data_IF_653527569056
#
_entry.id   IF_653527569056
#
_cell.length_a   1.000
_cell.length_b   1.000
_cell.length_c   1.000
_cell.angle_alpha   90.00
_cell.angle_beta   90.00
_cell.angle_gamma   90.00
#
_symmetry.space_group_name_H-M   'P 1'
#
loop_
_entity.id
_entity.type
_entity.pdbx_description
1 polymer ?
#
# COMPACT_ATOMS: atom_id res chain seq x y z
N UNK A 1 -52.25 -51.68 43.77
CA UNK A 1 -50.31 -52.64 43.63
C UNK A 1 -49.84 -52.79 42.67
N UNK A 2 -48.56 -52.56 43.00
CA UNK A 2 -46.99 -51.99 42.33
C UNK A 2 -47.34 -53.00 41.09
N UNK A 3 -46.78 -52.33 39.66
CA UNK A 3 -45.43 -52.76 39.31
C UNK A 3 -44.70 -52.42 37.97
N UNK A 4 -43.74 -51.52 38.04
CA UNK A 4 -42.80 -51.42 37.01
C UNK A 4 -42.98 -51.37 35.77
N UNK A 5 -42.31 -49.97 35.12
CA UNK A 5 -41.28 -49.67 33.85
C UNK A 5 -41.09 -50.85 32.65
N UNK A 6 -40.83 -50.81 31.72
CA UNK A 6 -39.87 -50.47 30.95
C UNK A 6 -40.43 -49.21 29.63
N UNK A 7 -39.35 -48.22 28.96
CA UNK A 7 -39.74 -47.78 27.89
C UNK A 7 -38.37 -48.39 26.94
N UNK A 8 -38.89 -48.34 25.88
CA UNK A 8 -37.80 -48.66 24.37
C UNK A 8 -38.31 -47.65 23.91
N UNK A 9 -37.58 -46.66 23.53
CA UNK A 9 -37.22 -45.93 21.68
C UNK A 9 -37.12 -46.29 20.79
N UNK A 10 -38.12 -45.41 19.50
CA UNK A 10 -38.21 -45.87 18.43
C UNK A 10 -37.66 -44.65 17.71
N UNK A 11 -36.53 -44.38 17.46
CA UNK A 11 -36.07 -43.48 16.06
C UNK A 11 -36.74 -42.83 15.31
N UNK A 12 -36.62 -41.50 15.16
CA UNK A 12 -37.20 -40.28 14.19
C UNK A 12 -36.35 -40.24 13.22
N UNK A 13 -36.09 -40.77 11.76
CA UNK A 13 -35.22 -40.32 11.13
C UNK A 13 -35.59 -39.32 10.36
N UNK A 14 -34.96 -37.95 10.68
CA UNK A 14 -34.84 -36.97 10.06
C UNK A 14 -34.14 -36.81 8.40
N UNK A 15 -34.95 -36.85 7.30
CA UNK A 15 -34.39 -36.79 6.04
C UNK A 15 -34.31 -35.12 5.86
N UNK A 16 -33.01 -34.30 6.19
CA UNK A 16 -32.36 -33.08 5.73
C UNK A 16 -32.03 -33.04 4.57
N UNK A 17 -32.76 -32.97 3.67
CA UNK A 17 -32.76 -33.02 1.57
C UNK A 17 -30.83 -31.44 2.22
N UNK A 18 -30.37 -31.34 1.57
CA UNK A 18 -28.32 -30.93 1.69
C UNK A 18 -29.13 -30.46 0.12
N UNK A 19 -29.76 -29.35 0.17
CA UNK A 19 -29.44 -28.30 -1.32
C UNK A 19 -28.25 -27.89 -0.78
N UNK A 20 -27.31 -28.54 -1.92
CA UNK A 20 -26.16 -28.05 -2.22
C UNK A 20 -25.80 -27.27 -3.33
N UNK A 21 -25.84 -25.61 -2.59
CA UNK A 21 -25.34 -24.93 -3.58
C UNK A 21 -24.12 -24.77 -3.84
N UNK A 22 -23.79 -24.99 -4.58
CA UNK A 22 -22.45 -25.10 -5.44
C UNK A 22 -21.67 -23.21 -5.12
N UNK A 23 -20.99 -23.68 -3.97
CA UNK A 23 -20.05 -22.91 -3.57
C UNK A 23 -19.15 -22.71 -4.17
N UNK A 24 -19.06 -21.44 -5.44
CA UNK A 24 -17.80 -21.27 -5.92
C UNK A 24 -17.41 -20.56 -5.40
N UNK A 25 -15.78 -21.76 -4.85
CA UNK A 25 -15.06 -21.42 -3.97
C UNK A 25 -14.25 -20.18 -4.94
N UNK A 26 -14.32 -19.24 -3.43
CA UNK A 26 -13.40 -17.81 -4.07
C UNK A 26 -11.75 -18.24 -3.91
N UNK A 27 -11.31 -18.06 -5.03
CA UNK A 27 -9.98 -17.78 -5.52
C UNK A 27 -9.15 -17.45 -4.75
N UNK A 28 -8.61 -18.71 -3.38
CA UNK A 28 -7.91 -18.11 -2.20
C UNK A 28 -7.38 -16.42 -1.90
N UNK A 29 -7.22 -16.10 -1.12
CA UNK A 29 -6.47 -14.51 -0.81
C UNK A 29 -4.92 -14.65 -1.65
N UNK A 30 -4.50 -15.98 -1.43
CA UNK A 30 -2.99 -16.36 -1.82
C UNK A 30 -2.67 -16.19 -3.43
N UNK A 31 -4.03 -16.45 -4.15
CA UNK A 31 -3.86 -16.70 -5.13
C UNK A 31 -3.76 -15.73 -5.77
N UNK A 32 -5.03 -14.29 -5.50
CA UNK A 32 -4.51 -12.96 -5.65
C UNK A 32 -3.41 -12.25 -6.09
N UNK A 33 -2.55 -12.90 -5.20
CA UNK A 33 -0.80 -12.02 -5.06
C UNK A 33 0.34 -13.19 -5.55
N UNK A 34 -0.65 -14.34 -6.36
CA UNK A 34 0.61 -15.06 -6.73
C UNK A 34 0.49 -14.41 -8.89
N UNK A 35 -1.02 -13.65 -8.92
CA UNK A 35 -0.90 -12.94 -10.63
C UNK A 35 -1.72 -11.84 -10.52
N UNK A 36 -0.75 -10.87 -10.62
CA UNK A 36 -1.80 -9.61 -11.08
C UNK A 36 -0.89 -8.55 -9.68
N UNK A 37 -0.63 -8.27 -8.64
CA UNK A 37 -0.10 -7.72 -8.19
C UNK A 37 1.28 -6.88 -8.34
N UNK A 38 1.60 -5.77 -8.50
CA UNK A 38 2.92 -4.78 -8.56
C UNK A 38 3.14 -4.45 -7.46
N UNK A 39 4.58 -4.79 -7.78
CA UNK A 39 5.26 -4.36 -6.06
C UNK A 39 6.93 -4.02 -6.42
N UNK A 40 7.35 -3.12 -5.63
CA UNK A 40 8.72 -2.81 -5.63
C UNK A 40 9.15 -3.93 -4.51
N UNK A 41 10.95 -3.82 -4.36
CA UNK A 41 11.72 -4.10 -2.86
C UNK A 41 12.42 -3.12 -2.65
N UNK A 42 12.54 -3.15 -1.50
CA UNK A 42 14.08 -2.48 -0.17
C UNK A 42 15.16 -2.46 -0.91
N UNK A 43 15.41 -3.90 -1.72
CA UNK A 43 16.58 -4.50 -2.23
C UNK A 43 16.81 -4.62 -3.56
N UNK A 44 17.97 -4.11 -3.95
CA UNK A 44 18.79 -4.91 -5.31
C UNK A 44 18.80 -6.28 -5.42
N UNK A 45 18.56 -7.16 -6.70
CA UNK A 45 19.25 -8.38 -6.53
C UNK A 45 18.90 -8.74 -8.34
N UNK A 46 19.44 -9.78 -7.92
CA UNK A 46 19.74 -10.40 -9.16
C UNK A 46 18.71 -11.86 -9.56
N UNK A 47 18.09 -11.68 -10.27
CA UNK A 47 16.86 -12.87 -10.86
C UNK A 47 17.71 -13.64 -12.08
N UNK A 48 17.45 -14.95 -11.40
CA UNK A 48 17.75 -16.48 -11.90
C UNK A 48 17.06 -16.58 -12.88
N UNK A 49 15.72 -16.05 -13.43
CA UNK A 49 14.57 -16.40 -14.09
C UNK A 49 13.50 -16.17 -13.84
N UNK A 50 12.56 -15.53 -14.62
CA UNK A 50 12.84 -14.94 -16.61
C UNK A 50 13.98 -14.03 -16.37
N UNK A 51 14.70 -13.90 -17.48
CA UNK A 51 15.45 -12.89 -17.69
C UNK A 51 14.74 -11.62 -18.12
N UNK A 52 14.67 -10.54 -17.81
CA UNK A 52 13.76 -9.19 -18.33
C UNK A 52 14.57 -8.19 -19.18
N UNK A 53 13.64 -7.74 -20.11
CA UNK A 53 14.89 -6.73 -21.12
C UNK A 53 15.73 -5.55 -19.89
N UNK A 54 16.21 -5.59 -20.41
CA UNK A 54 17.64 -4.88 -19.78
C UNK A 54 18.36 -5.09 -18.89
N UNK A 55 18.50 -6.85 -18.50
CA UNK A 55 19.33 -7.29 -18.21
C UNK A 55 18.87 -8.09 -16.31
N UNK A 56 19.64 -9.17 -16.00
CA UNK A 56 19.28 -9.60 -15.28
C UNK A 56 19.18 -8.70 -13.73
N UNK A 57 19.82 -8.09 -13.40
CA UNK A 57 19.71 -7.10 -12.15
C UNK A 57 18.46 -6.08 -12.36
N UNK A 58 17.59 -6.30 -11.00
CA UNK A 58 16.42 -5.66 -10.58
C UNK A 58 16.67 -4.63 -9.36
N UNK A 59 16.32 -3.53 -9.98
CA UNK A 59 16.52 -3.02 -8.68
C UNK A 59 15.40 -1.87 -7.91
N UNK A 60 15.98 -1.53 -6.76
CA UNK A 60 14.59 -1.19 -5.40
C UNK A 60 13.96 -0.19 -6.37
N UNK A 61 13.85 0.56 -7.59
CA UNK A 61 13.78 0.92 -8.49
C UNK A 61 12.46 0.81 -9.22
N UNK A 62 12.54 -0.93 -9.88
CA UNK A 62 11.35 -1.41 -10.57
C UNK A 62 10.29 -1.89 -9.74
N UNK A 63 9.63 -1.29 -10.80
CA UNK A 63 7.70 -1.87 -10.45
C UNK A 63 7.81 -3.24 -10.89
N UNK A 64 7.73 -3.83 -10.35
CA UNK A 64 7.38 -5.40 -10.31
C UNK A 64 6.37 -5.80 -10.83
N UNK A 65 5.67 -7.15 -11.00
CA UNK A 65 4.82 -7.87 -11.38
C UNK A 65 5.10 -9.27 -10.25
N UNK A 66 4.13 -9.45 -9.27
CA UNK A 66 4.10 -10.61 -9.05
C UNK A 66 3.89 -12.37 -9.86
N UNK A 67 3.86 -11.87 -11.52
CA UNK A 67 3.81 -12.97 -12.37
C UNK A 67 5.20 -13.30 -12.86
N UNK A 68 6.18 -12.41 -12.17
CA UNK A 68 7.96 -13.07 -12.87
C UNK A 68 8.03 -11.78 -13.96
N UNK A 69 7.68 -10.70 -13.82
CA UNK A 69 7.81 -9.95 -14.87
C UNK A 69 8.21 -8.70 -14.36
N UNK A 70 8.84 -7.64 -14.60
CA UNK A 70 8.99 -6.71 -14.90
C UNK A 70 8.36 -5.66 -15.48
N UNK A 71 7.62 -4.91 -14.69
CA UNK A 71 6.27 -4.02 -15.21
C UNK A 71 6.64 -3.02 -15.77
N UNK A 72 7.50 -2.01 -15.18
CA UNK A 72 8.39 -0.72 -15.28
C UNK A 72 9.35 -0.59 -14.77
N UNK A 73 10.63 -0.58 -15.57
CA UNK A 73 11.56 -0.32 -15.18
C UNK A 73 12.25 1.16 -13.99
N UNK A 74 12.66 1.79 -12.99
CA UNK A 74 12.89 2.63 -13.02
C UNK A 74 13.25 3.79 -13.78
N UNK A 75 13.81 3.85 -14.56
CA UNK A 75 13.72 4.62 -15.75
C UNK A 75 12.79 4.98 -16.86
N UNK A 76 11.86 4.02 -17.02
CA UNK A 76 10.79 4.07 -17.45
C UNK A 76 9.76 4.78 -16.35
N UNK A 77 9.36 4.41 -15.41
CA UNK A 77 8.93 5.23 -14.25
C UNK A 77 9.09 7.18 -14.93
N UNK A 78 10.47 6.67 -14.27
CA UNK A 78 11.05 8.48 -14.56
C UNK A 78 11.25 9.36 -15.24
N UNK A 79 10.93 8.67 -17.00
CA UNK A 79 11.08 8.91 -18.12
C UNK A 79 10.60 10.32 -18.29
N UNK A 80 9.46 11.00 -17.27
CA UNK A 80 9.16 12.35 -17.77
C UNK A 80 9.53 13.36 -17.35
N UNK A 81 10.95 13.14 -16.06
CA UNK A 81 11.51 13.77 -15.21
C UNK A 81 12.85 13.96 -15.37
N UNK A 82 13.47 13.52 -16.88
CA UNK A 82 14.75 13.47 -17.40
C UNK A 82 15.96 13.02 -16.06
N UNK A 83 15.32 11.81 -15.33
CA UNK A 83 16.47 11.42 -14.38
C UNK A 83 17.28 10.08 -15.41
N UNK A 84 18.56 9.84 -15.06
CA UNK A 84 19.44 8.80 -15.72
C UNK A 84 19.79 7.84 -14.65
N UNK A 85 19.70 8.16 -13.48
CA UNK A 85 20.07 6.93 -12.30
C UNK A 85 18.86 6.70 -11.70
N UNK A 86 19.15 5.73 -11.03
CA UNK A 86 17.94 5.05 -9.90
C UNK A 86 17.62 5.98 -8.93
N UNK A 87 16.76 6.04 -8.67
CA UNK A 87 16.02 6.77 -7.38
C UNK A 87 15.45 5.87 -6.46
N UNK A 88 15.28 4.75 -6.58
CA UNK A 88 14.43 3.30 -5.60
C UNK A 88 13.03 3.95 -6.04
N UNK A 89 12.11 3.34 -5.60
CA UNK A 89 10.85 2.99 -5.58
C UNK A 89 9.99 3.10 -4.21
N UNK A 90 9.59 4.29 -4.04
CA UNK A 90 9.19 3.81 -2.01
C UNK A 90 7.53 4.21 -1.96
N UNK A 91 6.59 3.76 -2.92
CA UNK A 91 5.68 4.52 -2.77
C UNK A 91 5.12 3.39 -4.47
N UNK A 92 4.00 3.21 -4.75
CA UNK A 92 2.96 2.93 -6.25
C UNK A 92 1.40 2.74 -5.84
N UNK A 93 0.91 2.99 -6.71
CA UNK A 93 -0.40 2.66 -6.91
C UNK A 93 -0.54 2.76 -8.74
N UNK A 94 -0.69 1.55 -9.08
CA UNK A 94 -1.23 1.10 -10.62
C UNK A 94 -2.38 1.76 -10.85
N UNK A 95 -2.52 2.80 -11.43
CA UNK A 95 -4.21 3.13 -11.88
C UNK A 95 -4.44 2.93 -12.63
N UNK A 96 -4.04 2.71 -14.20
CA UNK A 96 -4.44 2.20 -15.02
C UNK A 96 -3.27 1.41 -16.28
N UNK A 97 -3.43 -0.02 -16.33
CA UNK A 97 -2.48 -0.87 -16.96
C UNK A 97 -2.47 -0.64 -17.96
N UNK A 98 -3.65 -0.35 -18.61
CA UNK A 98 -3.50 0.21 -20.36
C UNK A 98 -2.90 1.78 -20.74
N UNK A 99 -3.03 2.18 -20.25
CA UNK A 99 -2.78 3.59 -20.21
C UNK A 99 -1.16 3.95 -19.61
N UNK A 100 -0.62 2.68 -18.90
CA UNK A 100 0.37 2.98 -18.12
C UNK A 100 0.46 3.92 -17.31
N UNK A 101 -0.71 4.03 -16.68
CA UNK A 101 -0.74 5.01 -15.54
C UNK A 101 -0.15 4.85 -14.20
N UNK A 102 0.64 5.11 -13.50
CA UNK A 102 1.09 4.46 -12.05
C UNK A 102 1.25 6.14 -11.07
N UNK A 103 1.23 6.39 -10.46
CA UNK A 103 1.68 7.02 -9.10
C UNK A 103 2.23 6.75 -8.45
N UNK A 104 3.19 7.35 -7.74
CA UNK A 104 4.37 6.68 -7.46
C UNK A 104 5.33 8.07 -6.26
N UNK A 105 5.91 7.31 -5.36
CA UNK A 105 7.29 8.26 -4.76
C UNK A 105 8.79 7.70 -5.06
N UNK A 106 9.47 8.03 -4.81
CA UNK A 106 11.31 7.78 -4.81
C UNK A 106 11.52 7.57 -3.61
N UNK A 107 12.86 6.98 -3.63
CA UNK A 107 13.57 7.04 -2.09
C UNK A 107 14.41 8.02 -1.90
N UNK A 108 15.05 8.45 -3.50
CA UNK A 108 15.87 9.12 -3.35
C UNK A 108 15.56 10.35 -3.90
N UNK A 109 15.83 11.78 -3.52
CA UNK A 109 15.54 13.23 -3.67
C UNK A 109 16.28 12.92 -5.78
N UNK A 110 15.17 14.19 -6.40
CA UNK A 110 15.72 14.53 -7.58
C UNK A 110 16.93 15.30 -7.79
N UNK A 111 18.24 15.32 -8.10
CA UNK A 111 19.43 15.99 -7.69
C UNK A 111 19.71 17.25 -8.65
N UNK A 112 18.58 17.50 -8.97
CA UNK A 112 18.35 18.89 -9.23
C UNK A 112 17.45 19.89 -8.26
N UNK A 113 16.68 19.24 -7.98
CA UNK A 113 15.72 20.12 -7.07
C UNK A 113 14.05 19.94 -7.69
N UNK A 114 14.16 18.99 -8.04
CA UNK A 114 12.61 19.06 -9.15
C UNK A 114 11.57 18.45 -8.74
N UNK A 115 12.14 17.34 -7.74
CA UNK A 115 11.04 16.79 -6.50
C UNK A 115 12.13 16.65 -5.56
N UNK A 116 11.48 16.04 -4.46
CA UNK A 116 11.69 15.10 -3.42
C UNK A 116 11.31 14.26 -3.27
N UNK A 117 11.77 12.79 -2.22
CA UNK A 117 11.24 11.16 -2.12
C UNK A 117 9.84 11.48 -1.39
N UNK A 118 9.14 12.55 -0.95
CA UNK A 118 7.86 12.61 -0.28
C UNK A 118 7.45 13.05 -1.06
N UNK A 119 7.68 13.25 -2.38
CA UNK A 119 6.84 14.13 -3.32
C UNK A 119 5.93 13.08 -4.46
N UNK A 120 4.53 12.84 -4.69
CA UNK A 120 3.83 12.01 -5.48
C UNK A 120 3.83 12.53 -7.01
N UNK A 121 4.42 11.55 -7.28
CA UNK A 121 4.86 11.58 -9.14
C UNK A 121 3.51 10.61 -9.79
N UNK A 122 3.64 10.67 -11.08
CA UNK A 122 3.15 10.31 -11.47
C UNK A 122 3.69 9.87 -13.46
N UNK A 123 3.73 8.28 -13.61
CA UNK A 123 4.03 8.85 -15.31
C UNK A 123 3.79 9.72 -16.34
N UNK A 124 2.53 10.18 -16.33
CA UNK A 124 1.94 10.97 -17.12
C UNK A 124 2.87 12.94 -17.01
N UNK A 125 3.40 12.80 -15.97
CA UNK A 125 4.69 13.90 -15.37
C UNK A 125 4.05 14.86 -14.31
N UNK A 126 3.10 14.28 -13.61
CA UNK A 126 2.55 14.88 -12.26
C UNK A 126 3.13 15.15 -11.30
N UNK A 127 3.81 16.46 -10.64
CA UNK A 127 4.19 16.11 -9.05
C UNK A 127 3.25 16.63 -8.09
N UNK A 128 3.14 16.36 -7.13
CA UNK A 128 2.59 17.30 -6.02
C UNK A 128 3.33 17.14 -4.83
N UNK A 129 3.36 17.82 -4.31
CA UNK A 129 4.41 17.70 -2.97
C UNK A 129 4.29 17.14 -1.53
N UNK A 130 4.94 16.86 -0.98
CA UNK A 130 4.68 16.00 0.41
C UNK A 130 3.49 17.13 1.03
N UNK A 131 4.06 18.52 1.35
CA UNK A 131 3.48 19.04 1.45
C UNK A 131 2.27 19.68 1.44
N UNK A 132 1.77 18.91 0.44
CA UNK A 132 0.15 19.51 -0.20
C UNK A 132 -0.50 18.59 0.34
N UNK A 133 -0.04 17.38 0.18
CA UNK A 133 -0.65 15.79 1.12
C UNK A 133 -0.99 16.35 2.19
N UNK A 134 0.19 16.51 3.29
CA UNK A 134 0.27 17.39 4.61
C UNK A 134 -0.84 18.66 4.94
N UNK A 135 -1.08 18.82 4.45
CA UNK A 135 -2.08 20.68 4.32
C UNK A 135 -2.93 20.30 5.17
N UNK A 136 -3.77 19.54 5.12
CA UNK A 136 -5.09 19.40 5.93
C UNK A 136 -4.11 19.22 7.36
N UNK A 137 -3.42 18.33 7.58
CA UNK A 137 -2.94 18.02 9.21
C UNK A 137 -2.20 19.49 9.93
N UNK A 138 -2.20 20.41 8.94
CA UNK A 138 -1.24 21.36 9.32
C UNK A 138 0.46 21.41 9.96
N UNK A 139 0.71 20.42 9.16
CA UNK A 139 2.68 20.35 9.10
C UNK A 139 2.93 21.61 8.59
N UNK A 140 3.66 21.92 9.61
CA UNK A 140 4.60 23.22 9.11
C UNK A 140 5.24 23.13 7.70
N UNK A 141 4.70 24.53 6.70
CA UNK A 141 5.31 24.14 5.41
C UNK A 141 6.89 24.12 5.42
N UNK A 142 7.08 23.26 4.70
CA UNK A 142 8.91 23.23 4.23
C UNK A 142 9.28 21.65 5.06
N UNK A 143 8.12 21.21 5.64
CA UNK A 143 8.54 20.15 5.76
C UNK A 143 8.22 18.70 5.02
N UNK A 144 9.24 18.21 4.72
CA UNK A 144 9.00 16.85 3.92
C UNK A 144 9.45 15.59 4.95
N UNK A 145 7.89 14.59 4.84
CA UNK A 145 7.72 13.56 5.64
C UNK A 145 8.00 12.34 5.08
N UNK A 146 8.36 12.26 3.52
CA UNK A 146 8.76 11.00 2.83
C UNK A 146 7.19 10.56 2.22
N UNK A 147 7.24 9.69 1.76
CA UNK A 147 6.03 9.15 1.43
C UNK A 147 5.93 7.57 0.75
N UNK A 148 5.54 6.72 2.05
CA UNK A 148 5.94 5.20 1.48
C UNK A 148 4.79 4.36 1.33
N UNK A 149 3.64 5.15 1.27
CA UNK A 149 2.83 4.20 0.84
C UNK A 149 1.60 5.54 -0.11
N UNK A 150 1.00 4.86 -1.33
CA UNK A 150 -0.27 5.91 -1.69
C UNK A 150 -1.08 4.43 -1.84
N UNK A 151 -2.32 5.14 -2.09
CA UNK A 151 -3.98 4.25 -2.94
C UNK A 151 -5.01 5.59 -2.97
N UNK A 152 -4.76 5.31 -4.30
CA UNK A 152 -6.21 6.30 -5.19
C UNK A 152 -7.52 5.55 -4.54
N UNK A 153 -8.55 6.16 -3.73
CA UNK A 153 -9.73 6.60 -3.53
C UNK A 153 -10.61 6.92 -4.97
N UNK A 154 -11.42 6.34 -5.06
CA UNK A 154 -12.73 7.18 -5.79
C UNK A 154 -12.61 6.42 -7.53
N UNK A 155 -13.19 6.94 -8.74
CA UNK A 155 -13.17 5.99 -10.02
C UNK A 155 -12.12 6.69 -10.74
N UNK A 156 -11.32 5.61 -11.31
CA UNK A 156 -10.38 5.41 -12.18
C UNK A 156 -9.93 7.03 -12.84
N UNK A 157 -11.09 7.30 -13.65
CA UNK A 157 -11.13 8.45 -15.29
C UNK A 157 -11.28 9.44 -14.35
N UNK A 158 -11.45 9.97 -12.86
CA UNK A 158 -11.60 10.98 -12.17
C UNK A 158 -10.21 11.20 -11.53
N UNK A 159 -9.44 10.19 -11.12
CA UNK A 159 -8.11 9.65 -10.59
C UNK A 159 -7.20 10.51 -11.73
N UNK A 160 -7.52 9.86 -13.37
CA UNK A 160 -6.63 10.26 -14.13
C UNK A 160 -6.95 11.76 -14.61
N UNK A 161 -7.80 12.40 -14.89
CA UNK A 161 -8.24 13.99 -14.67
C UNK A 161 -7.62 14.68 -13.61
N UNK A 162 -7.45 14.29 -12.30
CA UNK A 162 -6.90 14.40 -11.11
C UNK A 162 -5.63 14.64 -11.47
N UNK A 163 -5.05 14.04 -11.78
CA UNK A 163 -3.41 13.82 -12.41
C UNK A 163 -3.11 14.69 -13.58
N UNK A 164 -3.59 14.95 -14.21
CA UNK A 164 -3.60 15.82 -15.31
C UNK A 164 -3.74 17.37 -15.10
N UNK A 165 -4.77 17.72 -13.82
CA UNK A 165 -4.85 18.70 -13.35
C UNK A 165 -3.50 19.07 -12.28
N UNK A 166 -2.94 18.19 -11.60
CA UNK A 166 -1.89 18.47 -10.68
C UNK A 166 -0.55 18.83 -11.78
N UNK A 167 -0.75 17.76 -13.17
CA UNK A 167 0.38 18.11 -14.07
C UNK A 167 0.37 19.47 -14.35
N UNK A 168 -0.78 20.15 -15.55
CA UNK A 168 -1.10 21.15 -15.13
C UNK A 168 -0.69 22.39 -15.06
N UNK A 169 -0.87 22.34 -13.63
CA UNK A 169 -0.54 22.99 -12.05
C UNK A 169 0.56 23.39 -12.01
N UNK A 170 1.42 22.16 -11.82
CA UNK A 170 2.72 21.58 -11.40
C UNK A 170 3.27 22.05 -10.25
N UNK A 171 4.06 21.40 -9.81
CA UNK A 171 4.92 21.12 -8.50
C UNK A 171 4.61 22.70 -7.65
N UNK A 172 5.10 23.71 -8.07
CA UNK A 172 5.52 25.21 -7.93
C UNK A 172 3.82 26.03 -7.18
N UNK A 173 2.50 25.35 -7.85
CA UNK A 173 1.65 25.96 -7.67
C UNK A 173 1.00 25.19 -6.25
N UNK A 174 1.47 24.08 -5.89
CA UNK A 174 0.86 22.81 -4.59
C UNK A 174 1.77 23.22 -3.96
N UNK A 175 3.02 24.09 -4.37
CA UNK A 175 3.66 24.47 -2.86
C UNK A 175 3.39 25.93 -2.16
N UNK A 176 2.72 26.81 -3.23
CA UNK A 176 2.36 28.26 -3.15
C UNK A 176 0.52 27.57 -2.39
N UNK A 177 0.08 27.15 -2.56
CA UNK A 177 -1.55 27.26 -2.54
C UNK A 177 -1.92 25.22 -2.26
N UNK A 178 -1.26 24.91 -1.62
CA UNK A 178 -1.48 23.67 -1.18
C UNK A 178 -3.17 22.76 -0.57
N UNK A 179 -3.63 24.05 -0.08
CA UNK A 179 -4.80 24.50 0.32
C UNK A 179 -5.66 23.54 -0.77
N UNK A 180 -5.81 24.06 -2.26
CA UNK A 180 -6.53 23.91 -3.32
C UNK A 180 -6.73 22.41 -3.23
N UNK A 181 -5.63 21.68 -2.79
CA UNK A 181 -6.00 19.73 -3.15
C UNK A 181 -7.44 19.70 -2.49
N UNK A 182 -7.64 20.25 -1.40
CA UNK A 182 -9.11 19.28 -0.44
C UNK A 182 -9.98 20.17 -1.81
N UNK A 183 -10.06 21.08 -2.08
CA UNK A 183 -10.94 21.69 -3.40
C UNK A 183 -11.29 20.46 -4.64
N UNK A 184 -9.61 20.21 -4.85
CA UNK A 184 -9.65 19.08 -6.26
C UNK A 184 -10.38 17.89 -5.57
N UNK A 185 -10.14 17.40 -4.69
CA UNK A 185 -10.73 16.44 -3.97
C UNK A 185 -12.19 16.12 -3.98
N UNK A 186 -12.78 17.22 -3.52
CA UNK A 186 -14.52 16.80 -3.34
C UNK A 186 -14.76 17.01 -5.11
N UNK A 187 -14.59 17.90 -6.01
CA UNK A 187 -14.67 18.43 -7.36
C UNK A 187 -15.27 16.88 -7.99
N UNK A 188 -13.75 15.97 -8.11
CA UNK A 188 -13.47 14.36 -8.27
C UNK A 188 -13.72 13.34 -7.50
N UNK A 189 -14.44 13.48 -6.49
CA UNK A 189 -14.97 12.63 -5.23
C UNK A 189 -13.86 11.22 -5.40
N UNK A 190 -12.55 12.33 -5.20
CA UNK A 190 -11.36 10.88 -4.82
C UNK A 190 -10.95 11.41 -3.74
N UNK A 191 -9.82 10.65 -3.24
CA UNK A 191 -8.89 10.74 -2.01
C UNK A 191 -7.34 10.35 -2.12
N UNK A 192 -6.34 10.18 -1.72
CA UNK A 192 -5.54 10.17 -1.67
C UNK A 192 -4.83 9.43 -0.12
N UNK A 193 -5.03 7.71 0.15
CA UNK A 193 -4.35 7.15 1.00
C UNK A 193 -3.03 7.13 1.09
N UNK A 194 -2.67 7.46 2.19
CA UNK A 194 -1.00 7.26 2.31
C UNK A 194 -0.58 7.01 3.84
N UNK A 195 1.00 6.67 3.77
CA UNK A 195 2.15 6.98 4.35
C UNK A 195 3.03 7.71 4.78
N UNK A 196 3.82 8.05 5.65
CA UNK A 196 5.16 8.92 5.42
C UNK A 196 6.41 8.35 6.29
N UNK A 197 7.69 8.40 5.47
CA UNK A 197 8.64 8.26 6.11
C UNK A 197 8.42 8.60 7.46
N UNK A 198 8.51 10.10 8.28
CA UNK A 198 8.90 10.75 8.98
C UNK A 198 6.73 10.72 10.02
N UNK A 199 7.55 10.67 11.39
CA UNK A 199 6.03 11.08 12.26
C UNK A 199 6.05 12.41 12.11
N UNK A 200 4.62 12.63 12.62
CA UNK A 200 4.33 13.90 12.68
C UNK A 200 5.15 15.02 13.71
N UNK A 201 5.21 15.97 13.26
CA UNK A 201 6.18 16.68 14.44
C UNK A 201 5.01 17.15 15.80
N UNK A 202 5.69 16.60 16.90
CA UNK A 202 5.18 16.93 17.77
C UNK A 202 5.61 17.83 18.96
N UNK A 203 4.91 18.87 19.25
CA UNK A 203 4.78 19.60 20.48
C UNK A 203 5.46 18.77 21.83
N UNK A 204 6.29 19.60 23.33
CA UNK A 204 6.32 18.99 24.10
C UNK A 204 5.28 18.52 24.54
N UNK A 205 5.84 16.95 25.23
CA UNK A 205 4.43 16.53 25.51
C UNK A 205 2.99 15.96 24.84
N UNK A 206 3.29 15.98 24.17
CA UNK A 206 1.86 15.68 23.54
C UNK A 206 2.17 14.69 22.09
N UNK A 207 1.00 13.87 22.26
CA UNK A 207 1.64 12.68 20.88
C UNK A 207 0.94 13.19 19.55
N UNK A 208 2.16 12.42 18.56
CA UNK A 208 2.25 13.01 17.54
C UNK A 208 0.73 13.15 16.59
N UNK A 209 0.36 13.74 15.45
CA UNK A 209 -0.88 14.03 15.74
C UNK A 209 -1.35 12.58 14.24
N UNK A 210 -0.46 11.90 14.13
CA UNK A 210 0.11 10.71 13.50
C UNK A 210 1.45 10.50 13.36
N UNK A 211 1.36 8.92 13.20
CA UNK A 211 2.68 8.08 13.16
C UNK A 211 3.28 7.36 11.70
N UNK A 212 4.66 7.27 11.50
CA UNK A 212 5.24 6.94 10.08
C UNK A 212 4.64 5.89 9.90
N UNK A 213 4.20 4.97 10.63
CA UNK A 213 3.09 3.31 10.46
C UNK A 213 1.64 3.98 10.37
N UNK A 214 0.94 4.77 10.52
CA UNK A 214 -0.38 5.55 10.30
C UNK A 214 -0.45 5.61 8.42
N UNK A 215 -1.97 5.07 8.53
CA UNK A 215 -2.57 5.21 7.42
C UNK A 215 -2.97 6.82 7.33
N UNK A 216 -3.12 7.67 6.39
CA UNK A 216 -3.72 8.37 6.47
C UNK A 216 -5.04 9.05 4.79
N UNK A 217 -5.32 10.08 5.20
CA UNK A 217 -6.23 10.26 3.85
C UNK A 217 -6.21 11.49 4.32
N UNK A 218 -5.21 12.16 2.80
CA UNK A 218 -5.70 13.51 2.12
C UNK A 218 -6.68 14.51 2.14
N UNK A 219 -7.46 13.75 1.84
CA UNK A 219 -8.98 14.86 0.97
C UNK A 219 -9.56 15.43 2.58
N UNK A 220 -9.46 14.80 4.20
CA UNK A 220 -9.82 14.57 5.28
C UNK A 220 -9.28 14.93 6.14
N UNK A 221 -8.07 14.62 6.21
CA UNK A 221 -7.14 14.74 7.66
C UNK A 221 -7.30 13.56 8.42
N UNK A 222 -8.01 12.82 8.27
CA UNK A 222 -8.17 11.61 9.19
C UNK A 222 -7.31 10.51 9.06
N UNK A 223 -6.86 9.91 10.18
CA UNK A 223 -6.09 8.75 10.34
C UNK A 223 -7.18 7.63 9.93
N UNK A 224 -7.09 7.01 8.74
CA UNK A 224 -7.35 6.21 8.56
C UNK A 224 -7.83 4.68 9.10
N UNK A 225 -6.11 4.40 9.09
CA UNK A 225 -5.77 3.05 10.42
C UNK A 225 -4.88 3.64 10.97
N UNK A 226 -4.50 3.48 12.33
CA UNK A 226 -3.53 3.68 13.02
C UNK A 226 -2.43 2.37 13.03
N UNK A 227 -1.62 2.40 13.23
CA UNK A 227 -0.58 1.80 13.43
C UNK A 227 -0.97 0.53 14.44
N UNK A 228 -1.25 0.59 15.57
CA UNK A 228 -2.02 0.09 16.55
C UNK A 228 -3.32 -0.33 16.27
N UNK A 229 -3.92 -0.42 15.52
CA UNK A 229 -5.45 -1.11 14.85
C UNK A 229 -4.70 -1.91 13.53
N UNK A 230 -3.74 -1.38 12.11
CA UNK A 230 -3.13 -2.24 11.45
C UNK A 230 -2.67 -3.96 12.07
N UNK A 231 -2.11 -3.61 13.19
CA UNK A 231 -1.75 -4.66 13.74
C UNK A 231 -2.30 -5.36 14.83
N UNK A 232 -2.18 -6.65 14.89
CA UNK A 232 -2.80 -7.64 16.07
C UNK A 232 -2.68 -6.94 17.48
N UNK A 233 -3.32 -6.96 18.88
CA UNK A 233 -3.24 -6.49 20.06
C UNK A 233 -2.22 -7.90 20.47
N UNK A 234 -1.42 -8.31 20.10
CA UNK A 234 -0.12 -9.08 20.46
C UNK A 234 1.11 -8.54 20.11
N UNK A 235 0.96 -7.68 18.95
CA UNK A 235 2.38 -6.83 18.57
C UNK A 235 2.22 -5.57 18.95
N UNK A 236 3.82 -4.84 19.53
CA UNK A 236 3.42 -3.54 20.30
C UNK A 236 3.12 -2.88 19.96
N UNK A 237 2.19 -2.56 18.97
CA UNK A 237 2.39 -1.88 17.44
C UNK A 237 1.61 -0.17 18.62
N UNK A 238 2.59 0.60 17.84
CA UNK A 238 1.87 2.03 18.10
C UNK A 238 2.26 3.10 19.39
N UNK A 239 3.07 3.85 19.14
CA UNK A 239 3.60 4.54 20.30
C UNK A 239 2.77 6.13 20.86
N UNK A 240 2.95 6.46 22.03
CA UNK A 240 3.46 5.99 23.23
C UNK A 240 3.40 4.91 24.11
N UNK A 241 2.03 4.38 23.46
CA UNK A 241 0.85 3.28 24.62
C UNK A 241 1.40 2.25 24.49
N UNK A 242 1.81 1.70 23.18
CA UNK A 242 2.32 0.20 23.07
C UNK A 242 3.42 -0.34 22.90
N UNK A 243 4.16 0.46 22.44
CA UNK A 243 5.63 0.46 22.40
C UNK A 243 6.35 0.71 21.25
N UNK A 244 5.87 0.16 20.01
CA UNK A 244 6.45 0.51 19.06
C UNK A 244 6.18 1.34 18.12
N UNK A 245 6.67 2.41 16.67
CA UNK A 245 6.18 2.34 15.76
C UNK A 245 6.81 1.08 14.74
N UNK A 246 5.47 1.02 13.97
CA UNK A 246 6.20 -0.06 12.87
C UNK A 246 6.19 0.08 11.37
N UNK A 247 6.35 1.83 11.29
CA UNK A 247 6.35 2.24 9.62
C UNK A 247 5.23 1.71 9.23
N UNK A 248 4.94 1.83 7.75
CA UNK A 248 3.91 1.23 6.84
C UNK A 248 4.56 1.66 5.51
N UNK A 249 5.17 1.09 4.79
CA UNK A 249 6.34 0.76 4.21
C UNK A 249 5.24 0.41 2.67
N UNK A 250 3.96 0.13 2.82
CA UNK A 250 3.20 -0.02 1.40
C UNK A 250 1.69 0.06 1.97
N UNK A 251 0.86 0.01 0.59
CA UNK A 251 -0.94 -0.42 1.21
C UNK A 251 -1.13 -0.19 -0.07
N UNK A 252 -1.93 -1.05 -0.04
CA UNK A 252 -3.32 -1.65 -0.93
C UNK A 252 -4.46 -2.20 -0.98
N UNK A 253 -5.43 -1.70 -1.66
CA UNK A 253 -6.71 -2.63 -1.50
C UNK A 253 -7.52 -3.43 -3.27
N UNK A 254 -7.63 -3.88 -3.26
CA UNK A 254 -8.59 -4.63 -4.11
C UNK A 254 -9.83 -3.75 -4.74
N UNK A 255 -10.38 -2.43 -4.31
CA UNK A 255 -10.71 -1.86 -4.67
C UNK A 255 -10.51 -0.17 -4.15
N UNK A 256 -11.29 0.58 -5.40
CA UNK A 256 -10.67 1.84 -4.37
C UNK A 256 -12.09 2.58 -4.02
N UNK A 257 -13.43 2.08 -3.53
CA UNK A 257 -14.42 2.51 -2.78
C UNK A 257 -13.72 2.49 -1.04
N UNK A 258 -14.02 3.64 -0.67
CA UNK A 258 -13.29 4.22 0.85
C UNK A 258 -13.56 2.97 2.04
N UNK A 259 -14.85 2.11 1.67
CA UNK A 259 -15.37 1.35 2.85
C UNK A 259 -14.82 0.07 2.31
N UNK A 260 -15.42 -0.55 1.44
CA UNK A 260 -14.42 -1.85 0.94
C UNK A 260 -12.44 -1.70 0.96
N UNK A 261 -11.91 -0.56 0.62
CA UNK A 261 -10.58 -0.47 0.71
C UNK A 261 -10.40 -0.88 2.41
N UNK A 262 -10.72 -0.01 3.17
CA UNK A 262 -10.31 -0.20 4.34
C UNK A 262 -10.59 -1.65 5.06
N UNK A 263 -11.55 -2.46 4.98
CA UNK A 263 -12.22 -3.91 5.11
C UNK A 263 -11.24 -4.58 4.87
N UNK A 264 -10.37 -4.26 2.94
CA UNK A 264 -10.00 -5.56 2.46
C UNK A 264 -8.21 -5.05 2.32
N UNK A 265 -8.18 -3.89 2.88
CA UNK A 265 -6.88 -3.32 3.15
C UNK A 265 -5.83 -4.24 3.05
N UNK A 266 -4.61 -4.44 2.03
CA UNK A 266 -3.19 -5.25 2.45
C UNK A 266 -2.18 -4.04 3.10
N UNK A 267 -1.25 -4.36 3.52
CA UNK A 267 -0.27 -3.88 4.01
C UNK A 267 1.58 -4.17 4.58
N UNK A 268 2.34 -3.46 4.10
CA UNK A 268 4.01 -3.86 5.05
C UNK A 268 4.01 -3.26 6.10
N UNK A 269 5.05 -3.33 6.40
CA UNK A 269 5.48 -2.54 7.49
C UNK A 269 7.52 -2.30 7.53
N UNK A 270 7.64 -1.06 8.13
CA UNK A 270 8.78 -0.96 7.76
C UNK A 270 10.23 -1.87 9.22
N UNK A 271 9.79 -2.45 9.85
CA UNK A 271 10.22 -3.50 10.34
C UNK A 271 9.56 -4.83 10.95
N UNK A 272 10.49 -5.93 11.07
CA UNK A 272 9.78 -7.51 11.68
C UNK A 272 9.56 -6.92 12.91
N UNK A 273 8.93 -8.25 12.75
CA UNK A 273 8.24 -8.72 13.89
C UNK A 273 8.25 -9.86 14.56
N UNK A 274 9.20 -10.03 15.59
CA UNK A 274 9.70 -11.75 16.35
C UNK A 274 8.59 -12.17 17.61
N UNK A 275 7.32 -12.07 17.37
CA UNK A 275 6.44 -12.36 18.27
C UNK A 275 6.13 -14.16 18.39
N UNK A 276 4.79 -14.18 19.01
CA UNK A 276 3.91 -15.33 18.71
C UNK A 276 3.48 -15.58 16.95
N UNK A 277 3.19 -14.34 17.02
CA UNK A 277 3.16 -13.68 15.36
C UNK A 277 4.53 -13.66 14.76
N UNK A 278 4.52 -13.87 13.63
CA UNK A 278 5.97 -13.40 12.89
C UNK A 278 5.77 -12.59 11.90
N UNK A 279 6.26 -12.08 11.39
CA UNK A 279 6.21 -11.24 9.75
C UNK A 279 7.22 -10.50 10.11
N UNK A 280 7.90 -10.28 8.48
CA UNK A 280 8.95 -9.18 7.90
C UNK A 280 8.59 -8.33 6.98
N UNK A 281 9.11 -6.83 7.61
CA UNK A 281 8.86 -5.90 6.49
C UNK A 281 8.69 -5.96 5.36
N UNK A 282 8.69 -7.06 4.79
CA UNK A 282 8.19 -7.51 3.01
C UNK A 282 7.44 -8.54 3.24
N UNK A 283 6.82 -8.63 4.20
CA UNK A 283 5.42 -9.65 4.11
C UNK A 283 4.21 -8.70 3.88
N UNK A 284 3.07 -8.86 3.30
CA UNK A 284 1.69 -8.33 3.19
C UNK A 284 0.94 -9.28 4.30
N UNK A 285 0.63 -7.82 4.91
CA UNK A 285 -0.28 -8.01 5.98
C UNK A 285 -1.86 -7.77 5.77
N UNK A 286 -2.71 -7.88 6.83
CA UNK A 286 -4.07 -8.22 7.26
C UNK A 286 -4.07 -7.32 8.29
N UNK A 287 -5.28 -6.37 8.16
CA UNK A 287 -5.75 -5.64 9.56
C UNK A 287 -6.04 -6.37 10.09
N UNK A 288 -5.70 -6.43 11.56
CA UNK A 288 -6.01 -6.70 13.03
C UNK A 288 -5.63 -8.36 12.98
N UNK A 289 -4.97 -9.23 12.01
CA UNK A 289 -5.10 -10.54 11.72
C UNK A 289 -3.81 -11.15 11.33
N UNK A 290 -2.78 -10.26 10.85
CA UNK A 290 -1.01 -10.26 11.01
C UNK A 290 -0.83 -11.06 9.53
N UNK A 291 0.36 -11.70 9.28
CA UNK A 291 0.57 -12.00 7.76
C UNK A 291 -0.59 -12.96 6.79
N UNK A 292 -0.64 -12.44 6.08
CA UNK A 292 -1.59 -12.75 4.68
C UNK A 292 -0.60 -13.48 3.62
N UNK A 293 0.46 -13.17 3.51
CA UNK A 293 1.54 -13.38 2.65
C UNK A 293 3.02 -13.19 3.04
N UNK A 294 3.46 -13.76 2.59
CA UNK A 294 5.12 -13.78 2.44
C UNK A 294 5.94 -13.27 1.76
N UNK A 295 6.50 -12.28 1.66
CA UNK A 295 7.29 -12.05 0.53
C UNK A 295 8.03 -12.24 -0.24
N UNK A 296 8.56 -13.93 -0.07
CA UNK A 296 8.82 -14.51 -1.16
C UNK A 296 7.76 -15.35 -2.30
N UNK A 297 6.59 -14.81 -1.67
CA UNK A 297 5.93 -15.25 -2.79
C UNK A 297 5.40 -14.32 -3.54
N UNK A 298 5.86 -13.83 -3.93
CA UNK A 298 6.11 -12.00 -4.47
C UNK A 298 7.14 -12.47 -5.56
N UNK A 299 8.42 -12.96 -4.50
CA UNK A 299 9.72 -12.76 -4.91
C UNK A 299 9.79 -14.21 -5.59
N UNK A 300 9.39 -15.25 -5.56
CA UNK A 300 9.74 -16.52 -6.08
C UNK A 300 9.88 -16.36 -7.71
N UNK A 301 8.83 -15.74 -8.15
CA UNK A 301 8.42 -15.99 -9.96
C UNK A 301 10.27 -15.37 -10.22
N UNK A 302 10.67 -14.22 -10.15
CA UNK A 302 11.79 -13.76 -10.29
C UNK A 302 13.28 -15.05 -9.85
N UNK A 303 13.24 -15.73 -9.51
CA UNK A 303 13.76 -17.04 -8.48
C UNK A 303 15.02 -16.67 -7.73
N UNK A 304 15.33 -15.24 -7.08
CA UNK A 304 15.93 -14.35 -6.16
C UNK A 304 16.83 -15.79 -5.31
N UNK A 305 18.20 -15.71 -5.41
CA UNK A 305 18.83 -15.99 -4.23
C UNK A 305 18.37 -16.04 -2.78
N UNK A 306 18.34 -14.42 -2.65
CA UNK A 306 17.68 -13.85 -1.66
C UNK A 306 16.26 -14.50 -1.28
N UNK A 307 15.49 -14.67 0.16
CA UNK A 307 14.06 -14.99 0.15
C UNK A 307 13.87 -14.01 1.23
N UNK A 308 13.76 -13.14 1.02
CA UNK A 308 13.58 -12.27 1.74
C UNK A 308 14.42 -11.04 1.45
N UNK A 309 13.58 -9.26 0.85
CA UNK A 309 13.90 -8.40 0.07
C UNK A 309 13.28 -7.16 0.22
N UNK A 310 12.17 -7.43 1.33
CA UNK A 310 11.78 -5.90 1.74
C UNK A 310 10.38 -5.73 1.01
N UNK A 311 9.97 -4.98 0.86
CA UNK A 311 8.57 -4.50 0.36
C UNK A 311 8.92 -3.08 0.80
N UNK A 312 8.75 -2.38 -0.71
CA UNK A 312 8.49 -0.70 -0.69
C UNK A 312 7.43 -0.26 -1.05
N UNK A 313 6.91 -1.15 -1.72
CA UNK A 313 5.10 -0.62 -3.09
C UNK A 313 4.76 -1.74 -3.16
N UNK A 314 3.44 -1.38 -2.87
CA UNK A 314 2.19 -2.88 -3.51
C UNK A 314 1.40 -1.74 -4.01
N UNK A 315 0.53 -2.56 -5.41
CA UNK A 315 -0.69 -2.08 -5.78
C UNK A 315 -1.10 -3.29 -6.36
N UNK A 316 -2.68 -3.62 -5.94
CA UNK A 316 -3.80 -4.18 -6.59
C UNK A 316 -4.30 -3.49 -7.97
N UNK A 317 -4.04 -3.83 -9.00
CA UNK A 317 -4.74 -3.45 -9.80
C UNK A 317 -6.30 -3.96 -9.78
N UNK A 318 -7.23 -2.50 -10.11
CA UNK A 318 -8.31 -2.56 -9.83
C UNK A 318 -9.13 -2.50 -11.07
N UNK A 319 -9.82 -3.78 -11.54
CA UNK A 319 -10.64 -3.95 -12.97
C UNK A 319 -11.75 -3.04 -13.31
#
# INVERSE_FOLDING_TARGET
>A
MLKFKIRPLLLLVSITCMLMGSATAQEGPKEVLKRGVFFSTEEDFVTQGPLPAGGPIISDGDLLNSAGNVYMRNNELLSRFKVRFDLGLDAADVIDIKGRIVAFSTELDHPSGLFTAGDLLATNGAILPNTALLAVFKIPRGIDLGLDAVHFIGKQEDIIKFLGVVKEQGRQFWLEKPEALSELFKKYGINIWFSTEGTAPRKQREEPSFLDGDLLSAADGAVVGRNALLLPSSVPAGILKRGVDFGLDAYTAPTRNYKMARERGLFSTEILFEGRLRFTDGDVLKFGNGVFATNYILIQPFEPKAKFLGLDALSIPIR
#
